data_IF_092782127511
#
_entry.id   IF_092782127511
#
_cell.length_a   1.000
_cell.length_b   1.000
_cell.length_c   1.000
_cell.angle_alpha   90.00
_cell.angle_beta   90.00
_cell.angle_gamma   90.00
#
_symmetry.space_group_name_H-M   'P 1'
#
loop_
_entity.id
_entity.type
_entity.pdbx_description
1 polymer ?
#
# COMPACT_ATOMS: atom_id res chain seq x y z
N UNK A 1 -5.31 -4.55 12.29
CA UNK A 1 -5.83 -3.40 11.91
C UNK A 1 -7.90 -3.39 11.86
N UNK A 2 -8.61 -2.87 12.22
CA UNK A 2 -10.12 -2.96 12.47
C UNK A 2 -10.92 -2.06 11.79
N UNK A 3 -11.97 -2.42 11.23
CA UNK A 3 -13.01 -1.41 10.50
C UNK A 3 -14.79 -1.73 11.58
N UNK A 4 -15.30 -0.69 11.43
CA UNK A 4 -16.33 -0.61 12.72
C UNK A 4 -17.53 0.43 11.49
N UNK A 5 -18.56 -0.36 11.47
CA UNK A 5 -19.87 0.09 10.97
C UNK A 5 -21.17 0.11 11.53
N UNK A 6 -22.11 0.33 11.24
CA UNK A 6 -23.50 0.65 12.15
C UNK A 6 -23.51 -0.75 12.52
N UNK A 7 -23.34 -1.30 13.86
CA UNK A 7 -23.69 -2.67 14.44
C UNK A 7 -22.98 -4.18 13.91
N UNK A 8 -21.44 -4.13 13.39
CA UNK A 8 -20.84 -4.77 13.09
C UNK A 8 -19.45 -4.18 12.97
N UNK A 9 -18.22 -4.73 13.38
CA UNK A 9 -17.07 -4.50 12.99
C UNK A 9 -15.83 -6.21 12.61
N UNK A 10 -15.18 -5.66 12.24
CA UNK A 10 -13.97 -6.79 11.63
C UNK A 10 -12.69 -6.38 12.20
N UNK A 11 -11.99 -7.26 12.23
CA UNK A 11 -10.51 -7.45 12.30
C UNK A 11 -9.52 -8.10 11.67
N UNK A 12 -8.42 -7.45 11.50
CA UNK A 12 -7.13 -8.13 10.47
C UNK A 12 -6.61 -8.36 10.83
N UNK A 13 -5.67 -9.55 11.66
CA UNK A 13 -3.95 -9.77 11.89
C UNK A 13 -3.34 -10.07 10.81
N UNK A 14 -2.89 -8.74 9.83
CA UNK A 14 -2.04 -9.28 8.71
C UNK A 14 -0.55 -9.87 9.15
N UNK A 15 -0.14 -10.58 8.95
CA UNK A 15 1.61 -10.73 9.24
C UNK A 15 2.12 -11.24 7.79
N UNK A 16 3.38 -10.72 7.52
CA UNK A 16 4.32 -11.59 6.48
C UNK A 16 5.40 -12.38 7.83
N UNK A 17 5.41 -13.60 7.77
CA UNK A 17 6.45 -14.85 8.30
C UNK A 17 7.87 -14.15 7.46
N UNK A 18 8.73 -15.24 7.93
CA UNK A 18 10.11 -14.98 8.01
C UNK A 18 10.55 -15.95 7.05
N UNK A 19 9.19 -16.97 6.51
CA UNK A 19 9.97 -18.18 5.46
C UNK A 19 8.91 -17.26 4.06
N UNK A 20 8.69 -15.80 3.83
CA UNK A 20 7.75 -15.06 3.59
C UNK A 20 6.31 -15.58 2.63
N UNK A 21 5.61 -16.35 3.47
CA UNK A 21 4.40 -16.40 3.35
C UNK A 21 3.44 -15.23 4.20
N UNK A 22 2.14 -14.82 3.81
CA UNK A 22 1.43 -14.26 4.51
C UNK A 22 0.31 -14.90 5.22
N UNK A 23 0.25 -14.20 6.16
CA UNK A 23 -0.91 -15.02 7.66
C UNK A 23 -2.03 -14.29 7.48
N UNK A 24 -3.21 -14.37 7.98
CA UNK A 24 -4.33 -13.44 8.19
C UNK A 24 -5.22 -14.12 9.06
N UNK A 25 -5.14 -13.45 10.20
CA UNK A 25 -5.53 -13.57 11.13
C UNK A 25 -7.41 -12.98 11.98
N UNK A 26 -8.88 -13.51 11.16
CA UNK A 26 -9.54 -12.24 11.14
C UNK A 26 -10.94 -12.58 12.49
N UNK A 27 -11.08 -11.88 13.27
CA UNK A 27 -12.28 -11.65 14.08
C UNK A 27 -13.45 -10.43 13.23
N UNK A 28 -14.70 -11.31 13.34
CA UNK A 28 -15.88 -10.68 12.94
C UNK A 28 -17.05 -10.17 14.07
N UNK A 29 -18.02 -9.43 14.23
CA UNK A 29 -18.98 -8.93 14.81
C UNK A 29 -20.17 -8.87 14.32
N UNK A 30 -21.40 -8.85 14.55
CA UNK A 30 -22.59 -8.51 14.28
C UNK A 30 -23.00 -8.83 12.76
N UNK A 31 -23.69 -8.30 11.93
CA UNK A 31 -24.15 -8.20 10.84
C UNK A 31 -23.65 -7.31 9.79
N UNK A 32 -22.50 -7.76 8.94
CA UNK A 32 -22.05 -6.62 7.93
C UNK A 32 -23.02 -6.38 6.80
N UNK A 33 -22.70 -5.13 6.26
CA UNK A 33 -23.51 -4.42 5.06
C UNK A 33 -23.88 -5.77 3.89
N UNK A 34 -25.05 -6.59 3.25
CA UNK A 34 -24.90 -7.43 2.07
C UNK A 34 -24.04 -6.92 0.72
N UNK A 35 -23.22 -7.73 0.47
CA UNK A 35 -22.47 -7.51 -0.85
C UNK A 35 -21.39 -6.79 -0.32
N UNK A 36 -20.51 -6.81 0.97
CA UNK A 36 -19.45 -6.50 1.12
C UNK A 36 -18.56 -7.85 1.42
N UNK A 37 -17.66 -8.28 1.10
CA UNK A 37 -16.65 -9.06 0.39
C UNK A 37 -16.27 -9.66 1.60
N UNK A 38 -15.82 -10.87 2.21
CA UNK A 38 -15.19 -11.39 3.56
C UNK A 38 -14.03 -11.11 3.51
N UNK A 39 -13.66 -10.85 4.63
CA UNK A 39 -12.40 -10.38 5.05
C UNK A 39 -11.35 -11.57 5.30
N UNK A 40 -9.79 -11.06 5.38
CA UNK A 40 -8.39 -11.95 5.15
C UNK A 40 -8.21 -12.72 4.03
N UNK A 41 -7.49 -13.15 3.64
CA UNK A 41 -7.12 -13.34 2.24
C UNK A 41 -7.57 -15.37 1.84
N UNK A 42 -8.47 -15.08 0.54
CA UNK A 42 -8.73 -16.12 -0.18
C UNK A 42 -7.84 -17.25 0.09
N UNK A 43 -6.32 -17.07 -0.97
CA UNK A 43 -5.51 -17.62 -1.03
C UNK A 43 -4.29 -16.94 -0.65
N UNK A 44 -3.46 -17.91 0.14
CA UNK A 44 -2.15 -17.11 0.62
C UNK A 44 -1.05 -16.91 -0.51
N UNK A 45 -1.16 -17.96 -1.35
CA UNK A 45 -0.18 -18.05 -2.36
C UNK A 45 -0.32 -17.32 -3.43
N UNK A 46 -1.74 -16.57 -3.87
CA UNK A 46 -1.65 -15.31 -4.55
C UNK A 46 -0.58 -13.91 -3.90
N UNK A 47 -0.48 -13.98 -2.71
CA UNK A 47 0.71 -13.00 -2.42
C UNK A 47 1.79 -13.26 -2.30
N UNK A 48 2.39 -14.39 -3.14
CA UNK A 48 3.49 -14.76 -3.19
C UNK A 48 4.23 -13.74 -3.67
N UNK A 49 5.99 -13.21 -3.51
CA UNK A 49 6.24 -12.33 -3.64
C UNK A 49 5.72 -11.14 -3.44
N UNK A 50 5.14 -10.94 -2.61
CA UNK A 50 4.50 -9.55 -1.76
C UNK A 50 5.21 -9.23 -1.06
N UNK A 51 6.01 -8.25 -0.55
CA UNK A 51 7.02 -7.67 0.63
C UNK A 51 6.12 -7.18 1.16
N UNK A 52 5.78 -5.79 1.22
CA UNK A 52 5.04 -4.67 1.67
C UNK A 52 3.61 -5.27 1.84
N UNK A 53 2.75 -4.45 2.52
CA UNK A 53 1.20 -4.66 2.64
C UNK A 53 0.54 -3.30 1.85
N UNK A 54 -0.58 -2.70 1.21
CA UNK A 54 -1.14 -1.52 1.04
C UNK A 54 -2.41 -1.25 1.68
N UNK A 55 -2.33 -0.54 2.31
CA UNK A 55 -4.38 -0.36 2.50
C UNK A 55 -4.53 0.83 1.73
N UNK A 56 -5.85 0.80 1.13
CA UNK A 56 -6.74 1.36 0.18
C UNK A 56 -6.58 2.36 0.94
N UNK A 57 -6.64 3.42 0.08
CA UNK A 57 -6.45 5.22 0.58
C UNK A 57 -5.82 5.30 1.83
N UNK A 58 -4.59 4.65 1.83
CA UNK A 58 -3.77 4.98 2.80
C UNK A 58 -2.30 5.70 2.47
N UNK A 59 -1.83 6.70 2.12
CA UNK A 59 -0.73 6.96 1.56
C UNK A 59 0.80 6.57 2.18
N UNK A 60 0.45 6.18 3.45
CA UNK A 60 1.40 6.02 4.16
C UNK A 60 2.22 4.74 3.54
N UNK A 61 1.42 3.41 3.41
CA UNK A 61 1.64 2.39 2.70
C UNK A 61 3.05 2.82 1.69
N UNK A 62 2.81 3.98 1.10
CA UNK A 62 4.03 4.20 -0.13
C UNK A 62 5.63 4.27 0.51
N UNK A 63 5.33 4.78 1.59
CA UNK A 63 6.71 4.80 2.24
C UNK A 63 7.69 3.82 2.51
N UNK A 64 6.83 2.83 2.62
CA UNK A 64 7.76 0.55 2.60
C UNK A 64 8.42 0.65 1.10
N UNK A 65 7.50 0.90 0.25
CA UNK A 65 8.77 0.73 -1.27
C UNK A 65 9.89 1.64 -1.59
N UNK A 66 8.83 2.70 -1.57
CA UNK A 66 10.07 4.33 -1.70
C UNK A 66 11.15 4.42 -0.72
N UNK A 67 11.57 3.76 0.74
CA UNK A 67 12.54 3.34 0.94
C UNK A 67 13.38 2.33 0.82
N UNK A 68 12.73 1.13 0.67
CA UNK A 68 13.09 -0.09 0.06
C UNK A 68 13.77 0.12 -1.25
N UNK A 69 13.37 0.70 -2.09
CA UNK A 69 14.01 1.10 -3.61
C UNK A 69 14.96 2.38 -3.51
N UNK A 70 15.17 3.10 -2.33
CA UNK A 70 16.31 4.19 -2.68
C UNK A 70 15.46 5.39 -3.48
N UNK A 71 14.52 5.40 -3.66
CA UNK A 71 13.96 6.36 -4.39
C UNK A 71 14.10 7.57 -4.72
N UNK A 72 14.38 8.06 -3.46
CA UNK A 72 14.94 9.57 -3.44
C UNK A 72 15.90 10.15 -3.21
N UNK A 73 17.21 8.77 -3.39
CA UNK A 73 18.65 8.78 -3.36
C UNK A 73 19.06 9.18 -4.67
N UNK A 74 20.85 9.52 -4.49
CA UNK A 74 21.78 9.91 -5.48
C UNK A 74 21.41 8.81 -6.60
N UNK A 75 21.49 7.42 -6.23
CA UNK A 75 21.65 6.17 -7.19
C UNK A 75 20.59 5.12 -6.64
N UNK A 76 19.05 5.99 -7.39
CA UNK A 76 17.97 5.13 -7.63
C UNK A 76 17.92 4.66 -9.01
N UNK A 77 16.94 3.13 -8.64
CA UNK A 77 16.90 2.18 -9.90
C UNK A 77 16.80 3.10 -11.46
N UNK A 78 17.51 3.01 -12.13
CA UNK A 78 17.56 3.28 -13.81
C UNK A 78 16.11 3.44 -14.34
N UNK A 79 15.30 2.29 -13.67
CA UNK A 79 14.08 1.79 -14.57
C UNK A 79 13.03 1.67 -13.92
N UNK A 80 12.01 1.59 -14.16
CA UNK A 80 10.54 1.31 -13.04
C UNK A 80 10.60 -0.16 -12.30
N UNK A 81 10.45 0.20 -11.24
CA UNK A 81 10.35 -1.57 -10.60
C UNK A 81 9.02 -2.03 -10.46
N UNK A 82 8.69 -3.21 -10.96
CA UNK A 82 8.11 -3.82 -10.47
C UNK A 82 7.61 -4.45 -9.46
N UNK A 83 6.64 -4.25 -8.29
CA UNK A 83 6.28 -4.49 -7.04
C UNK A 83 5.32 -5.48 -6.91
N UNK A 84 4.74 -6.30 -5.82
CA UNK A 84 3.48 -7.35 -5.38
C UNK A 84 3.36 -6.52 -3.78
N UNK A 85 1.85 -6.19 -3.78
CA UNK A 85 1.56 -5.66 -2.62
C UNK A 85 0.54 -6.86 -2.31
N UNK A 86 0.22 -7.14 -0.90
CA UNK A 86 -0.72 -7.05 -0.45
C UNK A 86 -1.95 -6.26 -0.31
N UNK A 87 -2.57 -5.75 -0.76
CA UNK A 87 -3.31 -4.39 -0.81
C UNK A 87 -4.67 -4.64 -0.11
N UNK A 88 -5.10 -4.34 1.06
CA UNK A 88 -6.07 -4.18 1.92
C UNK A 88 -6.96 -3.52 1.52
N UNK A 89 -8.37 -3.95 1.02
CA UNK A 89 -9.68 -3.25 1.24
C UNK A 89 -10.03 -2.96 1.93
N UNK A 90 -10.72 -1.33 2.18
CA UNK A 90 -11.55 -1.26 2.94
C UNK A 90 -12.74 -0.76 2.15
N UNK A 91 -14.17 -1.09 3.27
CA UNK A 91 -13.58 -1.58 4.66
C UNK A 91 -14.11 -2.79 4.68
N UNK A 92 -14.35 -3.94 3.87
CA UNK A 92 -14.04 -5.15 3.59
C UNK A 92 -13.13 -5.65 4.70
N UNK A 93 -11.90 -5.23 4.96
CA UNK A 93 -10.69 -6.12 5.59
C UNK A 93 -10.25 -7.49 4.32
N UNK A 94 -11.00 -7.18 3.21
CA UNK A 94 -10.46 -8.66 2.08
C UNK A 94 -8.76 -8.10 1.74
N UNK A 95 -8.05 -8.99 1.66
CA UNK A 95 -6.74 -8.77 0.84
C UNK A 95 -6.54 -9.57 -0.25
N UNK A 96 -6.11 -8.76 -1.30
CA UNK A 96 -5.64 -9.24 -2.72
C UNK A 96 -3.88 -8.95 -2.85
N UNK A 97 -3.92 -9.46 -4.17
CA UNK A 97 -2.50 -9.09 -4.66
C UNK A 97 -2.96 -7.71 -5.52
N UNK A 98 -1.87 -7.15 -5.34
CA UNK A 98 -1.68 -5.65 -5.90
C UNK A 98 -0.11 -5.60 -6.93
N UNK A 99 -0.08 -5.60 -8.13
CA UNK A 99 0.69 -5.30 -9.22
C UNK A 99 0.70 -3.52 -9.32
N UNK A 100 1.95 -3.31 -8.58
CA UNK A 100 2.60 -2.29 -8.51
C UNK A 100 3.52 -1.85 -9.54
N UNK A 101 3.56 -0.49 -9.93
CA UNK A 101 4.89 0.42 -10.63
C UNK A 101 5.53 1.12 -9.90
N UNK A 102 7.08 1.54 -9.58
CA UNK A 102 7.44 2.86 -8.84
C UNK A 102 8.67 3.51 -9.62
N UNK A 103 8.66 4.75 -10.21
CA UNK A 103 10.08 4.66 -10.65
C UNK A 103 10.02 6.39 -9.95
N UNK A 104 11.54 6.32 -9.52
CA UNK A 104 12.02 7.63 -9.59
C UNK A 104 11.90 9.25 -10.58
N UNK A 105 11.33 9.73 -9.70
CA UNK A 105 11.28 11.42 -10.57
C UNK A 105 12.25 12.37 -10.53
N UNK A 106 12.07 12.91 -9.09
CA UNK A 106 12.81 14.19 -8.74
C UNK A 106 13.44 12.74 -7.53
N UNK A 107 15.02 13.27 -7.47
CA UNK A 107 16.09 13.30 -6.01
C UNK A 107 15.15 13.98 -5.24
N UNK A 108 15.54 13.70 -3.44
CA UNK A 108 15.22 14.57 -2.36
C UNK A 108 16.26 16.52 -3.25
N UNK A 109 15.42 16.90 -2.76
CA UNK A 109 15.81 18.73 -3.26
C UNK A 109 16.56 19.28 -1.47
N UNK A 110 17.45 19.46 -1.37
CA UNK A 110 18.03 19.74 0.11
C UNK A 110 17.42 20.71 0.28
N UNK A 111 16.56 21.86 -0.54
CA UNK A 111 16.07 23.45 -0.04
C UNK A 111 14.99 23.19 0.28
N UNK A 112 14.19 22.06 -0.34
CA UNK A 112 12.33 21.93 0.04
C UNK A 112 12.51 20.69 1.03
N UNK A 113 13.60 19.90 0.99
CA UNK A 113 13.46 18.65 2.05
C UNK A 113 12.37 17.77 1.10
N UNK A 114 11.61 17.74 -0.37
CA UNK A 114 11.43 17.06 -1.09
C UNK A 114 11.64 16.55 -2.06
N UNK A 115 11.28 15.10 -2.32
CA UNK A 115 11.42 14.57 -3.84
C UNK A 115 10.40 14.03 -4.71
N UNK A 116 10.11 13.68 -5.88
CA UNK A 116 8.69 13.14 -6.32
C UNK A 116 9.37 11.47 -6.87
N UNK A 117 8.14 11.00 -6.69
CA UNK A 117 7.82 9.23 -7.02
C UNK A 117 6.65 9.28 -7.37
N UNK A 118 7.24 8.31 -9.21
CA UNK A 118 6.37 8.02 -9.68
C UNK A 118 5.44 6.85 -9.12
N UNK A 119 4.12 6.46 -9.05
CA UNK A 119 3.50 5.29 -8.56
C UNK A 119 2.31 4.98 -9.85
N UNK A 120 2.37 3.65 -10.38
CA UNK A 120 1.34 3.36 -11.35
C UNK A 120 0.93 1.86 -10.86
N UNK A 121 -0.48 2.27 -10.86
CA UNK A 121 -1.32 0.84 -10.62
C UNK A 121 -1.38 -0.22 -11.61
N UNK A 122 -0.78 -1.25 -11.72
CA UNK A 122 -0.63 -2.29 -12.95
C UNK A 122 -2.21 -2.52 -13.58
N UNK A 123 -3.16 -2.84 -12.62
CA UNK A 123 -4.15 -3.34 -12.30
C UNK A 123 -5.55 -2.37 -12.45
N UNK A 124 -5.42 -1.30 -12.47
CA UNK A 124 -6.32 0.10 -13.17
C UNK A 124 -5.65 1.12 -13.83
N UNK A 125 -6.34 1.74 -14.70
CA UNK A 125 -5.51 2.44 -15.25
C UNK A 125 -5.58 4.21 -14.62
N UNK A 126 -4.14 4.25 -13.57
CA UNK A 126 -4.12 5.10 -12.64
C UNK A 126 -2.43 5.17 -12.66
N UNK A 127 -1.69 6.34 -12.11
CA UNK A 127 -0.89 6.66 -12.49
C UNK A 127 -0.86 8.19 -12.10
N UNK A 128 0.28 8.59 -10.63
CA UNK A 128 0.17 9.57 -9.78
C UNK A 128 1.68 10.10 -9.22
N UNK A 129 2.29 10.83 -9.79
CA UNK A 129 3.18 11.64 -9.42
C UNK A 129 3.37 12.10 -7.51
N UNK A 130 4.01 11.15 -6.86
CA UNK A 130 3.97 11.42 -4.94
C UNK A 130 4.63 12.37 -4.64
N UNK A 131 4.45 13.61 -3.90
CA UNK A 131 5.55 14.42 -3.29
C UNK A 131 5.80 13.73 -2.19
N UNK A 132 7.11 13.48 -1.51
CA UNK A 132 7.22 12.69 -0.48
C UNK A 132 8.47 13.51 0.14
N UNK A 133 8.30 13.45 1.62
CA UNK A 133 9.53 13.90 2.68
C UNK A 133 10.98 13.01 2.41
N UNK A 134 12.34 13.64 3.01
CA UNK A 134 13.15 13.49 3.27
C UNK A 134 13.29 11.58 3.88
N UNK A 135 12.12 11.68 5.28
CA UNK A 135 11.95 10.07 5.34
C UNK A 135 11.01 9.47 4.82
N UNK A 136 10.72 9.86 3.29
CA UNK A 136 10.10 8.99 3.01
C UNK A 136 8.24 8.90 3.30
N UNK A 137 7.63 9.90 3.44
CA UNK A 137 6.74 10.13 3.41
C UNK A 137 5.68 10.75 2.81
N UNK A 138 4.61 10.35 2.43
CA UNK A 138 3.77 11.22 1.24
C UNK A 138 3.50 12.25 1.62
N UNK A 139 4.10 13.63 0.86
CA UNK A 139 3.28 14.98 1.20
C UNK A 139 1.95 15.46 0.71
N UNK A 140 1.94 15.02 -0.53
CA UNK A 140 1.08 15.02 -1.66
C UNK A 140 0.90 13.88 -2.78
N UNK A 141 -0.71 13.50 -2.36
CA UNK A 141 -1.13 12.38 -3.42
C UNK A 141 -1.93 12.80 -4.10
N UNK A 142 -1.93 12.97 -5.28
CA UNK A 142 -2.71 13.66 -6.44
C UNK A 142 -4.30 13.08 -5.94
N UNK A 143 -5.44 13.62 -5.96
CA UNK A 143 -6.75 13.42 -5.80
C UNK A 143 -6.88 12.73 -4.78
N UNK A 144 -5.92 12.09 -3.84
CA UNK A 144 -6.00 11.26 -2.68
C UNK A 144 -6.17 11.82 -1.48
N UNK A 145 -5.20 12.07 -1.12
CA UNK A 145 -4.58 12.85 0.12
C UNK A 145 -3.22 14.53 -0.05
N UNK A 146 -3.49 14.79 1.10
CA UNK A 146 -2.57 15.87 1.47
C UNK A 146 -2.51 15.55 2.91
N UNK A 147 -0.85 15.65 3.44
CA UNK A 147 -0.80 16.01 4.83
C UNK A 147 -0.96 17.17 4.87
N UNK A 148 -1.61 16.82 6.44
CA UNK A 148 -2.17 18.54 7.09
C UNK A 148 -0.75 19.26 8.11
#
# INVERSE_FOLDING_TARGET
MSVRGLGWSRHLDLVRMPDGAWRADVREAGTPPSGLAAPGVEDPATLDRALDCDIALCPVTNTMPILRLGLLGDDPPAHETHLVMAWVEVPSLRVLRSDQVYAAREPLDPATGQGVVRYTSATRDFTADLTVDADGLVVDYPELARRL
#
